data_IF_053770690877
#
_entry.id   IF_053770690877
#
_cell.length_a   1.000
_cell.length_b   1.000
_cell.length_c   1.000
_cell.angle_alpha   90.00
_cell.angle_beta   90.00
_cell.angle_gamma   90.00
#
_symmetry.space_group_name_H-M   'P 1'
#
loop_
_entity.id
_entity.type
_entity.pdbx_description
1 polymer ?
#
# COMPACT_ATOMS: atom_id res chain seq x y z
N UNK A 1 -50.02 -20.94 -5.82
CA UNK A 1 -49.80 -21.05 -6.62
C UNK A 1 -49.38 -22.47 -7.35
N UNK A 2 -49.99 -22.77 -7.99
CA UNK A 2 -49.35 -24.69 -8.38
C UNK A 2 -48.75 -24.42 -9.68
N UNK A 3 -47.87 -25.46 -9.04
CA UNK A 3 -46.28 -25.18 -9.86
C UNK A 3 -46.42 -25.13 -11.21
N UNK A 4 -45.75 -24.50 -11.65
CA UNK A 4 -45.88 -24.37 -13.29
C UNK A 4 -44.96 -25.25 -14.42
N UNK A 5 -44.31 -26.37 -13.42
CA UNK A 5 -43.27 -27.34 -14.04
C UNK A 5 -44.01 -28.76 -13.71
N UNK A 6 -44.75 -29.11 -12.68
CA UNK A 6 -45.19 -30.36 -12.59
C UNK A 6 -47.05 -30.28 -12.61
N UNK A 7 -47.60 -29.09 -12.15
CA UNK A 7 -49.04 -28.74 -12.25
C UNK A 7 -49.48 -29.77 -11.45
N UNK A 8 -49.11 -30.17 -10.74
CA UNK A 8 -50.07 -31.11 -9.72
C UNK A 8 -49.51 -30.87 -8.04
N UNK A 9 -48.86 -29.74 -7.73
CA UNK A 9 -48.50 -29.07 -6.64
C UNK A 9 -48.47 -27.72 -6.32
N UNK A 10 -48.57 -27.30 -5.13
CA UNK A 10 -48.81 -25.51 -4.73
C UNK A 10 -47.61 -25.46 -4.32
N UNK A 11 -47.04 -24.66 -4.77
CA UNK A 11 -45.38 -23.61 -3.89
C UNK A 11 -45.68 -23.80 -2.94
N UNK A 12 -44.73 -23.75 -2.16
CA UNK A 12 -44.74 -23.75 -0.07
C UNK A 12 -43.24 -22.51 -0.29
N UNK A 13 -43.20 -21.82 0.53
CA UNK A 13 -42.48 -20.96 0.99
C UNK A 13 -41.00 -21.77 2.05
N UNK A 14 -40.09 -21.41 1.52
CA UNK A 14 -39.05 -22.21 2.48
C UNK A 14 -37.35 -21.10 2.29
N UNK A 15 -37.22 -21.12 3.08
CA UNK A 15 -35.85 -20.85 3.42
C UNK A 15 -34.60 -21.55 2.28
N UNK A 16 -33.53 -20.91 1.42
CA UNK A 16 -32.29 -21.46 1.21
C UNK A 16 -31.11 -20.64 1.24
N UNK A 17 -29.90 -21.31 1.24
CA UNK A 17 -29.18 -20.54 0.82
C UNK A 17 -28.40 -20.67 -0.75
N UNK A 18 -27.79 -19.61 -0.74
CA UNK A 18 -27.54 -19.67 -2.36
C UNK A 18 -26.00 -19.17 -2.54
N UNK A 19 -25.30 -19.37 -3.69
CA UNK A 19 -23.91 -18.96 -3.64
C UNK A 19 -24.21 -17.90 -5.14
N UNK A 20 -23.37 -17.23 -4.15
CA UNK A 20 -22.68 -15.71 -5.27
C UNK A 20 -21.67 -15.00 -5.58
N UNK A 21 -21.44 -14.85 -6.85
CA UNK A 21 -20.12 -14.27 -6.96
C UNK A 21 -19.91 -12.71 -6.18
N UNK A 22 -19.17 -12.52 -5.13
CA UNK A 22 -19.39 -11.14 -4.40
C UNK A 22 -17.86 -11.11 -4.51
N UNK A 23 -17.27 -9.53 -4.67
CA UNK A 23 -16.11 -9.01 -4.95
C UNK A 23 -15.02 -10.18 -5.67
N UNK A 24 -15.27 -11.04 -6.61
CA UNK A 24 -14.48 -12.12 -7.20
C UNK A 24 -14.26 -13.31 -6.37
N UNK A 25 -15.07 -13.49 -4.90
CA UNK A 25 -15.50 -14.63 -4.83
C UNK A 25 -16.40 -15.29 -4.51
N UNK A 26 -16.85 -16.62 -4.38
CA UNK A 26 -17.75 -17.61 -4.09
C UNK A 26 -18.24 -16.92 -2.52
N UNK A 27 -19.33 -16.49 -2.38
CA UNK A 27 -20.43 -16.31 -1.13
C UNK A 27 -21.45 -17.21 -1.04
N UNK A 28 -21.86 -17.58 0.08
CA UNK A 28 -23.20 -17.75 0.20
C UNK A 28 -24.02 -17.21 0.75
N UNK A 29 -25.41 -16.84 0.25
CA UNK A 29 -25.88 -15.87 0.87
C UNK A 29 -27.44 -16.49 1.62
N UNK A 30 -27.43 -16.87 3.40
CA UNK A 30 -28.36 -17.36 3.93
C UNK A 30 -29.33 -17.06 3.81
N UNK A 31 -30.48 -17.78 4.32
CA UNK A 31 -32.04 -17.75 4.38
C UNK A 31 -32.45 -16.48 3.70
N UNK A 32 -32.48 -16.84 2.23
CA UNK A 32 -33.35 -16.68 1.35
C UNK A 32 -34.99 -17.49 1.62
N UNK A 33 -35.56 -16.40 1.10
CA UNK A 33 -37.01 -17.05 1.13
C UNK A 33 -37.06 -17.11 -0.09
N UNK A 34 -37.79 -18.21 -0.68
CA UNK A 34 -38.02 -18.81 -1.93
C UNK A 34 -39.37 -19.74 -2.15
N UNK A 35 -40.17 -19.70 -3.15
CA UNK A 35 -41.42 -20.59 -3.61
C UNK A 35 -40.35 -21.93 -4.22
N UNK A 36 -40.64 -23.23 -3.27
CA UNK A 36 -40.31 -24.51 -3.40
C UNK A 36 -41.44 -25.01 -3.47
N UNK A 37 -41.23 -26.09 -4.80
CA UNK A 37 -42.23 -26.87 -5.00
C UNK A 37 -42.34 -28.25 -4.53
N UNK A 38 -43.01 -29.16 -3.56
CA UNK A 38 -42.86 -30.64 -2.83
C UNK A 38 -42.53 -31.30 -3.93
N UNK A 39 -43.51 -31.45 -4.59
CA UNK A 39 -43.58 -32.21 -5.70
C UNK A 39 -42.44 -32.53 -6.32
N UNK A 40 -42.17 -31.64 -7.16
CA UNK A 40 -40.73 -31.70 -8.40
C UNK A 40 -39.02 -30.76 -8.16
N UNK A 41 -39.45 -30.32 -6.50
CA UNK A 41 -38.47 -29.19 -6.62
C UNK A 41 -38.11 -28.09 -6.90
N UNK A 42 -38.67 -27.77 -7.92
CA UNK A 42 -38.77 -26.76 -8.68
C UNK A 42 -38.55 -25.29 -7.72
N UNK A 43 -37.97 -24.28 -8.08
CA UNK A 43 -37.75 -23.02 -7.12
C UNK A 43 -37.94 -21.77 -7.55
N UNK A 44 -38.88 -20.82 -7.20
CA UNK A 44 -39.23 -19.65 -7.71
C UNK A 44 -38.99 -18.45 -6.74
N UNK A 45 -38.95 -17.50 -7.22
CA UNK A 45 -38.44 -16.38 -6.44
C UNK A 45 -39.99 -15.11 -6.78
N UNK A 46 -40.84 -15.13 -5.62
CA UNK A 46 -41.17 -13.91 -6.02
C UNK A 46 -40.66 -12.36 -6.22
N UNK A 47 -41.07 -11.75 -6.67
CA UNK A 47 -40.77 -9.84 -7.16
C UNK A 47 -39.72 -9.53 -5.66
N UNK A 48 -41.01 -9.43 -4.50
CA UNK A 48 -40.33 -9.24 -2.93
C UNK A 48 -38.95 -9.97 -2.67
N UNK A 49 -39.37 -10.89 -3.10
CA UNK A 49 -38.30 -11.96 -2.28
C UNK A 49 -36.69 -12.00 -3.45
N UNK A 50 -36.99 -11.76 -4.36
CA UNK A 50 -35.54 -11.50 -5.25
C UNK A 50 -35.19 -10.09 -5.00
N UNK A 51 -35.75 -9.42 -4.78
CA UNK A 51 -35.43 -7.86 -3.72
C UNK A 51 -34.73 -8.06 -2.59
N UNK A 52 -35.59 -8.67 -1.59
CA UNK A 52 -34.74 -9.10 -0.90
C UNK A 52 -33.53 -10.10 -1.00
N UNK A 53 -33.32 -10.91 -1.76
CA UNK A 53 -32.13 -11.81 -1.89
C UNK A 53 -31.06 -10.67 -2.55
N UNK A 54 -31.44 -9.45 -3.51
CA UNK A 54 -30.25 -8.33 -3.90
C UNK A 54 -29.69 -7.71 -3.24
N UNK A 55 -30.81 -7.43 -2.10
CA UNK A 55 -30.44 -6.27 -0.74
C UNK A 55 -29.36 -6.97 0.19
N UNK A 56 -29.56 -8.25 0.37
CA UNK A 56 -29.00 -9.04 1.19
C UNK A 56 -27.30 -9.06 0.15
N UNK A 57 -27.47 -9.50 -0.72
CA UNK A 57 -26.29 -9.54 -1.61
C UNK A 57 -25.50 -8.23 -1.88
N UNK A 58 -26.29 -7.09 -1.82
CA UNK A 58 -25.68 -5.51 -1.69
C UNK A 58 -25.05 -5.41 -0.22
N UNK A 59 -26.02 -6.17 0.68
CA UNK A 59 -24.95 -5.91 2.15
C UNK A 59 -24.15 -6.58 2.36
N UNK A 60 -24.00 -7.71 1.62
CA UNK A 60 -22.57 -8.52 1.77
C UNK A 60 -21.42 -7.76 1.09
N UNK A 61 -21.75 -7.35 -0.08
CA UNK A 61 -20.83 -6.46 -0.47
C UNK A 61 -20.41 -4.91 -0.03
N UNK A 62 -21.09 -4.68 0.92
CA UNK A 62 -21.02 -3.46 1.73
C UNK A 62 -19.94 -3.74 2.74
N UNK A 63 -20.50 -5.09 3.54
CA UNK A 63 -20.06 -5.27 4.65
C UNK A 63 -18.31 -5.56 4.20
N UNK A 64 -17.78 -6.03 2.95
CA UNK A 64 -16.83 -6.95 2.84
C UNK A 64 -15.47 -5.81 2.42
N UNK A 65 -15.85 -4.71 2.52
CA UNK A 65 -15.26 -3.55 2.37
C UNK A 65 -14.45 -2.99 3.20
N UNK A 66 -13.61 -2.51 3.50
CA UNK A 66 -13.30 -1.55 5.50
C UNK A 66 -13.97 -0.05 4.96
N UNK A 67 -14.42 0.67 5.67
CA UNK A 67 -14.45 1.86 5.64
C UNK A 67 -13.60 2.93 5.59
N UNK A 68 -13.28 3.76 4.34
CA UNK A 68 -12.45 4.41 3.98
C UNK A 68 -11.82 5.85 4.85
N UNK A 69 -10.72 5.77 5.89
CA UNK A 69 -10.33 6.79 6.87
C UNK A 69 -10.23 8.25 6.02
N UNK A 70 -10.19 9.21 7.06
CA UNK A 70 -10.33 10.81 6.21
C UNK A 70 -8.65 10.80 5.77
N UNK A 71 -7.42 10.43 6.29
CA UNK A 71 -6.34 10.13 5.43
C UNK A 71 -6.18 9.31 4.60
N UNK A 72 -7.02 8.18 4.17
CA UNK A 72 -6.85 7.05 3.03
C UNK A 72 -7.44 8.24 1.65
N UNK A 73 -8.62 8.86 2.02
CA UNK A 73 -9.15 9.36 1.01
C UNK A 73 -8.77 10.61 0.80
N UNK A 74 -7.80 11.58 1.96
CA UNK A 74 -6.81 12.46 1.45
C UNK A 74 -5.93 11.79 0.43
N UNK A 75 -4.99 10.88 0.88
CA UNK A 75 -3.71 9.85 0.18
C UNK A 75 -4.45 9.59 -1.30
N UNK A 76 -5.57 9.29 -1.57
CA UNK A 76 -6.12 8.86 -2.97
C UNK A 76 -5.96 9.87 -3.90
N UNK A 77 -7.15 11.32 -3.18
CA UNK A 77 -6.71 12.55 -4.11
C UNK A 77 -5.34 12.75 -4.43
N UNK A 78 -4.14 12.82 -3.53
CA UNK A 78 -3.05 13.25 -3.70
C UNK A 78 -2.00 11.77 -4.79
N UNK A 79 -2.42 10.86 -4.20
CA UNK A 79 -1.60 9.40 -5.83
C UNK A 79 -1.91 9.88 -6.59
N UNK A 80 -3.51 10.16 -7.05
CA UNK A 80 -3.76 10.85 -8.59
C UNK A 80 -3.49 11.80 -8.66
N UNK A 81 -2.76 12.83 -8.12
CA UNK A 81 -2.66 14.26 -7.94
C UNK A 81 -3.67 14.97 -8.69
N UNK A 82 -4.62 14.99 -8.32
CA UNK A 82 -6.12 15.47 -8.46
C UNK A 82 -6.30 16.92 -7.48
N UNK A 83 -6.56 17.97 -7.68
CA UNK A 83 -7.49 18.65 -6.64
C UNK A 83 -8.80 18.50 -6.21
N UNK A 84 -8.79 18.78 -4.89
CA UNK A 84 -10.67 18.83 -4.58
C UNK A 84 -11.59 18.47 -5.84
N UNK A 85 -11.20 19.76 -6.54
CA UNK A 85 -12.53 20.02 -7.41
C UNK A 85 -12.61 18.88 -8.38
N UNK A 86 -11.92 18.64 -9.36
CA UNK A 86 -11.25 17.61 -10.06
C UNK A 86 -11.52 16.40 -9.53
N UNK A 87 -11.38 15.71 -8.37
CA UNK A 87 -11.82 14.25 -7.93
C UNK A 87 -13.77 14.22 -7.54
N UNK A 88 -13.79 15.93 -7.02
CA UNK A 88 -15.29 15.37 -6.81
C UNK A 88 -16.05 15.77 -8.44
N UNK A 89 -15.74 16.12 -9.27
CA UNK A 89 -16.06 15.99 -10.52
C UNK A 89 -16.08 14.88 -11.51
N UNK A 90 -14.98 13.87 -11.02
CA UNK A 90 -14.94 12.34 -10.87
C UNK A 90 -15.78 11.50 -10.61
N UNK A 91 -16.11 11.57 -9.24
CA UNK A 91 -16.58 11.18 -9.33
C UNK A 91 -18.26 11.62 -8.98
N UNK A 92 -18.65 12.45 -8.81
CA UNK A 92 -20.03 13.02 -9.14
C UNK A 92 -21.05 13.29 -7.81
N UNK A 93 -19.84 14.02 -6.69
CA UNK A 93 -19.91 14.23 -5.46
C UNK A 93 -19.74 15.83 -5.33
N UNK A 94 -20.68 16.56 -4.28
CA UNK A 94 -20.82 17.39 -4.15
C UNK A 94 -19.57 18.35 -3.40
N UNK A 95 -18.61 19.03 -3.75
CA UNK A 95 -17.31 19.44 -3.50
C UNK A 95 -17.14 19.47 -1.59
N UNK A 96 -18.53 19.52 -0.68
CA UNK A 96 -18.17 19.66 0.22
C UNK A 96 -18.63 18.62 1.06
N UNK A 97 -19.13 17.45 0.65
CA UNK A 97 -19.34 16.39 1.07
C UNK A 97 -17.94 15.51 1.30
N UNK A 98 -16.73 15.20 -0.29
CA UNK A 98 -15.39 14.84 0.09
C UNK A 98 -14.61 15.83 0.55
N UNK A 99 -15.18 17.11 0.83
CA UNK A 99 -14.10 17.50 1.94
C UNK A 99 -14.41 17.51 3.37
N UNK A 100 -15.34 17.13 3.64
CA UNK A 100 -15.64 16.87 5.03
C UNK A 100 -15.46 15.42 5.26
N UNK A 101 -15.47 14.88 4.47
CA UNK A 101 -14.65 13.08 4.56
C UNK A 101 -13.04 13.43 4.26
N UNK A 102 -12.57 14.23 3.89
CA UNK A 102 -10.97 14.27 3.92
C UNK A 102 -10.55 14.88 5.77
N UNK A 103 -11.19 16.08 6.14
CA UNK A 103 -11.43 16.48 7.32
C UNK A 103 -11.94 15.53 8.78
N UNK A 104 -12.92 14.47 7.90
CA UNK A 104 -13.42 13.38 9.59
C UNK A 104 -14.24 14.36 9.89
N UNK A 105 -15.12 15.27 9.44
CA UNK A 105 -15.87 16.13 10.06
C UNK A 105 -17.41 14.96 9.52
N UNK A 106 -17.89 14.24 8.72
CA UNK A 106 -18.52 13.45 8.84
C UNK A 106 -18.44 11.89 8.12
N UNK A 107 -18.57 10.52 8.66
CA UNK A 107 -18.26 9.19 8.20
C UNK A 107 -18.97 8.98 6.03
N UNK A 108 -18.25 8.59 5.40
CA UNK A 108 -18.32 8.26 4.40
C UNK A 108 -19.64 7.15 4.24
N UNK A 109 -20.78 7.33 3.39
CA UNK A 109 -21.34 6.13 3.59
C UNK A 109 -21.13 5.13 2.49
N UNK A 110 -21.71 3.92 3.08
CA UNK A 110 -21.48 2.54 2.69
C UNK A 110 -21.70 2.51 0.85
N UNK A 111 -22.23 2.85 0.57
CA UNK A 111 -22.57 3.38 -0.55
C UNK A 111 -21.27 4.01 -1.75
N UNK A 112 -21.30 5.32 -0.60
CA UNK A 112 -19.87 6.07 -1.01
C UNK A 112 -18.57 5.30 -1.08
N UNK A 113 -18.88 4.63 -0.32
CA UNK A 113 -16.92 3.76 0.53
C UNK A 113 -17.02 2.44 -0.76
N UNK A 114 -18.27 1.94 -1.10
CA UNK A 114 -18.04 0.87 -2.16
C UNK A 114 -17.92 1.77 -3.87
N UNK A 115 -18.03 3.10 -3.72
CA UNK A 115 -17.44 3.54 -5.00
C UNK A 115 -16.49 3.94 -5.19
N UNK A 116 -15.98 4.68 -4.02
CA UNK A 116 -14.50 4.66 -3.78
C UNK A 116 -13.93 3.67 -4.13
N UNK A 117 -14.23 2.34 -3.45
CA UNK A 117 -12.98 1.26 -3.66
C UNK A 117 -13.22 0.53 -4.79
N UNK A 118 -14.28 0.91 -5.52
CA UNK A 118 -13.97 0.18 -7.10
C UNK A 118 -13.58 1.12 -7.93
N UNK A 119 -13.65 2.52 -7.85
CA UNK A 119 -12.47 3.55 -8.35
C UNK A 119 -10.96 3.19 -8.38
N UNK A 120 -10.51 2.82 -6.66
CA UNK A 120 -9.05 2.66 -6.42
C UNK A 120 -8.93 1.20 -7.12
N UNK A 121 -10.09 0.19 -7.23
CA UNK A 121 -9.54 -1.12 -8.21
C UNK A 121 -9.20 -0.74 -9.58
N UNK A 122 -9.49 0.27 -10.09
CA UNK A 122 -9.36 0.73 -11.45
C UNK A 122 -7.81 1.64 -11.73
N UNK A 123 -7.22 1.94 -10.52
CA UNK A 123 -5.92 2.58 -10.87
C UNK A 123 -4.40 1.65 -10.05
N UNK A 124 -3.87 1.04 -10.09
CA UNK A 124 -2.79 0.03 -9.60
C UNK A 124 -2.20 1.05 -8.96
N UNK A 125 -2.10 2.15 -8.80
CA UNK A 125 -1.00 3.08 -7.66
C UNK A 125 -1.70 3.27 -6.91
N UNK A 126 -3.39 3.75 -6.77
CA UNK A 126 -3.98 3.99 -5.34
C UNK A 126 -3.92 2.00 -4.92
N UNK A 127 -4.19 1.38 -5.32
CA UNK A 127 -4.53 0.15 -5.20
C UNK A 127 -3.38 0.09 -4.14
N UNK A 128 -2.09 -0.33 -4.48
CA UNK A 128 -0.83 -0.14 -3.93
C UNK A 128 -0.26 0.27 -3.22
N UNK A 129 -1.18 1.57 -2.69
CA UNK A 129 -0.77 2.61 -1.57
C UNK A 129 -2.21 2.34 -1.02
N UNK A 130 -3.20 2.04 -1.09
CA UNK A 130 -4.03 2.02 0.00
C UNK A 130 -4.59 0.86 0.38
N UNK A 131 -4.12 -0.36 -0.44
CA UNK A 131 -4.69 -1.79 -0.09
C UNK A 131 -3.31 -2.64 0.34
N UNK A 132 -3.44 -2.80 1.43
CA UNK A 132 -2.28 -3.13 2.20
C UNK A 132 -1.96 -4.46 1.86
N UNK A 133 -2.77 -5.52 1.41
CA UNK A 133 -2.43 -7.09 0.92
C UNK A 133 -1.73 -6.88 -0.67
N UNK A 134 -2.22 -5.97 -1.45
CA UNK A 134 -1.67 -5.24 -2.35
C UNK A 134 -0.27 -4.95 -2.52
N UNK A 135 0.17 -3.80 -1.65
CA UNK A 135 1.20 -3.18 -0.91
C UNK A 135 2.23 -4.35 -0.79
N UNK A 136 1.89 -5.38 0.39
CA UNK A 136 3.03 -6.23 0.29
C UNK A 136 3.53 -6.95 -0.48
N UNK A 137 2.17 -7.87 -1.60
CA UNK A 137 2.78 -8.54 -2.79
C UNK A 137 3.79 -7.59 -3.46
N UNK A 138 3.66 -6.84 -3.53
CA UNK A 138 4.45 -5.88 -4.83
C UNK A 138 5.77 -5.58 -3.77
N UNK A 139 5.86 -5.58 -2.68
CA UNK A 139 7.07 -5.35 -2.00
C UNK A 139 7.80 -7.00 -1.77
N UNK A 140 6.98 -7.79 -1.63
CA UNK A 140 7.59 -9.32 -1.66
C UNK A 140 7.89 -9.44 -3.08
N UNK A 141 7.53 -9.39 -4.23
CA UNK A 141 8.06 -9.18 -5.68
C UNK A 141 8.96 -8.07 -5.86
N UNK A 142 8.97 -7.38 -5.31
CA UNK A 142 10.03 -6.48 -6.16
C UNK A 142 11.82 -6.84 -5.12
N UNK A 143 11.02 -6.94 -3.56
CA UNK A 143 12.72 -7.26 -2.96
C UNK A 143 13.87 -8.29 -3.34
N UNK A 144 13.78 -8.85 -3.46
CA UNK A 144 14.50 -10.32 -4.21
C UNK A 144 15.58 -9.44 -5.23
N UNK A 145 14.95 -8.63 -6.13
CA UNK A 145 15.84 -7.95 -7.18
C UNK A 145 16.81 -6.51 -6.26
N UNK A 146 16.33 -6.16 -5.04
CA UNK A 146 17.00 -5.43 -4.79
C UNK A 146 18.41 -5.70 -3.85
N UNK A 147 18.04 -6.84 -3.21
CA UNK A 147 18.87 -7.77 -1.78
C UNK A 147 20.63 -8.40 -2.96
N UNK A 148 21.02 -7.10 -3.15
CA UNK A 148 22.49 -7.87 -3.50
C UNK A 148 23.48 -7.02 -2.63
N UNK A 149 24.65 -7.97 -2.53
CA UNK A 149 25.91 -7.84 -1.72
C UNK A 149 26.53 -6.43 -1.90
N UNK A 150 26.19 -5.35 -2.87
CA UNK A 150 26.58 -4.32 -2.85
C UNK A 150 25.64 -2.65 -2.56
N UNK A 151 24.54 -3.37 -2.56
CA UNK A 151 23.21 -2.09 -2.04
C UNK A 151 23.18 -1.92 -0.78
N UNK A 152 23.12 -0.28 -0.77
CA UNK A 152 22.99 0.44 0.29
C UNK A 152 21.67 0.36 0.50
N UNK A 153 21.51 0.74 2.02
CA UNK A 153 19.77 0.77 2.76
C UNK A 153 19.47 2.26 1.85
N UNK A 154 19.98 3.54 1.23
CA UNK A 154 19.42 4.70 0.67
C UNK A 154 19.22 3.93 -0.66
N UNK A 155 19.91 3.23 -1.28
CA UNK A 155 19.58 2.53 -2.63
C UNK A 155 18.23 2.03 -2.85
N UNK A 156 18.62 0.84 -1.93
CA UNK A 156 17.20 -0.57 -1.58
C UNK A 156 16.35 0.25 -1.58
N UNK A 157 15.82 1.53 -0.73
CA UNK A 157 14.54 2.02 -0.48
C UNK A 157 14.14 2.66 -1.55
N UNK A 158 15.10 3.52 -2.16
CA UNK A 158 14.69 4.25 -3.34
C UNK A 158 14.33 2.92 -5.00
N UNK A 159 15.00 2.31 -4.83
CA UNK A 159 15.10 1.16 -5.77
C UNK A 159 13.18 0.19 -5.42
N UNK A 160 12.91 0.31 -4.72
CA UNK A 160 12.26 -0.56 -3.40
C UNK A 160 10.85 0.91 -4.36
N UNK A 161 10.86 1.99 -3.58
CA UNK A 161 9.70 3.19 -3.96
C UNK A 161 9.14 3.13 -5.38
N UNK A 162 10.54 3.21 -6.14
CA UNK A 162 10.41 2.75 -7.58
C UNK A 162 10.06 1.84 -8.30
N UNK A 163 10.17 0.78 -7.90
CA UNK A 163 10.12 -0.42 -8.09
C UNK A 163 8.24 -0.67 -8.33
N UNK A 164 8.02 -0.69 -7.08
CA UNK A 164 6.53 -0.40 -6.36
C UNK A 164 5.83 0.31 -6.73
N UNK A 165 6.10 1.14 -7.05
CA UNK A 165 5.36 2.50 -7.26
C UNK A 165 4.23 2.98 -6.25
N UNK A 166 5.15 2.76 -5.04
CA UNK A 166 4.82 2.80 -3.24
C UNK A 166 4.94 4.81 -2.86
N UNK A 167 4.30 5.12 -2.66
CA UNK A 167 4.60 7.34 -2.62
C UNK A 167 5.33 6.93 -1.25
N UNK A 168 6.42 7.89 -1.33
CA UNK A 168 7.26 8.54 -0.49
C UNK A 168 6.53 8.75 0.66
N UNK A 169 5.22 9.28 0.71
CA UNK A 169 4.14 9.73 1.72
C UNK A 169 4.09 8.39 2.69
N UNK A 170 3.88 7.18 2.08
CA UNK A 170 2.86 6.13 2.35
C UNK A 170 4.32 5.21 3.09
N UNK A 171 5.17 4.97 2.51
CA UNK A 171 6.55 4.68 3.17
C UNK A 171 6.95 5.67 4.44
N UNK A 172 7.02 7.01 4.63
CA UNK A 172 7.10 7.46 5.63
C UNK A 172 6.46 7.21 6.63
N UNK A 173 5.17 7.38 6.46
CA UNK A 173 4.10 7.58 7.25
C UNK A 173 4.22 5.93 8.01
N UNK A 174 4.51 4.79 7.27
CA UNK A 174 4.44 3.15 7.82
C UNK A 174 5.99 3.39 8.63
N UNK A 175 7.07 3.96 8.14
CA UNK A 175 8.26 4.13 9.08
C UNK A 175 8.43 4.80 10.39
N UNK A 176 7.19 5.15 10.20
CA UNK A 176 6.98 6.85 11.52
C UNK A 176 8.16 7.92 10.91
N UNK A 177 8.43 8.06 10.07
CA UNK A 177 9.02 9.54 9.89
C UNK A 177 8.57 10.13 8.95
N UNK A 178 9.05 11.88 8.64
CA UNK A 178 8.73 12.13 7.63
C UNK A 178 9.11 12.03 6.43
N UNK A 179 8.80 12.90 5.35
CA UNK A 179 9.51 12.49 3.93
C UNK A 179 10.82 13.23 3.81
N UNK A 180 10.91 14.13 4.28
CA UNK A 180 12.68 14.84 4.57
C UNK A 180 13.17 13.16 5.52
N UNK A 181 13.02 13.13 6.43
CA UNK A 181 13.86 12.16 7.16
C UNK A 181 13.87 11.14 6.05
N UNK A 182 12.96 10.56 5.41
CA UNK A 182 13.12 9.59 4.46
C UNK A 182 14.00 9.92 3.08
N UNK A 183 14.08 10.94 3.01
CA UNK A 183 14.90 11.80 1.58
C UNK A 183 16.26 11.51 2.06
N UNK A 184 16.72 12.03 3.77
CA UNK A 184 18.04 11.31 4.50
C UNK A 184 18.21 10.28 3.83
N UNK A 185 17.60 9.23 4.19
CA UNK A 185 17.18 7.26 4.42
C UNK A 185 18.16 7.38 2.88
N UNK A 186 17.15 7.63 2.28
CA UNK A 186 17.12 7.31 0.94
C UNK A 186 18.67 7.70 -0.06
N UNK A 187 19.42 9.05 0.76
CA UNK A 187 20.55 9.91 0.41
C UNK A 187 21.53 9.16 0.55
N UNK A 188 21.95 8.45 1.97
CA UNK A 188 22.38 7.72 2.42
C UNK A 188 23.47 8.94 3.76
N UNK A 189 22.62 9.92 3.91
CA UNK A 189 22.72 11.47 4.87
C UNK A 189 23.22 10.74 5.97
N UNK A 190 22.02 9.98 6.47
CA UNK A 190 22.40 9.91 8.30
C UNK A 190 23.40 7.95 8.31
N UNK A 191 24.41 8.27 9.45
CA UNK A 191 24.85 7.01 9.63
C UNK A 191 24.04 6.34 10.19
N UNK A 192 24.29 4.54 9.72
CA UNK A 192 23.72 3.77 10.33
C UNK A 192 23.14 3.45 11.88
N UNK A 193 23.91 4.27 12.52
CA UNK A 193 24.25 4.00 13.76
C UNK A 193 23.06 5.31 14.56
N UNK A 194 22.89 6.58 13.72
CA UNK A 194 22.28 7.39 14.01
C UNK A 194 21.09 7.50 13.52
N UNK A 195 20.35 6.19 12.55
CA UNK A 195 19.01 5.96 12.66
C UNK A 195 18.74 5.21 14.01
N UNK A 196 17.17 6.26 14.47
CA UNK A 196 16.58 5.61 15.46
C UNK A 196 15.81 4.24 15.53
N UNK A 197 16.60 3.06 16.30
CA UNK A 197 16.39 1.91 16.59
C UNK A 197 14.81 1.71 16.03
N UNK A 198 13.80 2.49 16.39
CA UNK A 198 12.08 2.07 15.72
C UNK A 198 12.06 2.00 15.03
N UNK A 199 12.72 3.18 13.84
CA UNK A 199 12.86 3.28 12.37
C UNK A 199 13.15 2.26 11.63
N UNK A 200 14.31 1.37 12.24
CA UNK A 200 15.45 0.42 11.78
C UNK A 200 14.75 -0.59 11.69
N UNK A 201 13.76 -1.13 12.97
CA UNK A 201 12.86 -1.90 12.66
C UNK A 201 11.43 -2.00 12.27
N UNK A 202 11.04 -0.91 12.05
CA UNK A 202 10.09 -0.24 11.18
C UNK A 202 10.50 -0.74 9.54
N UNK A 203 11.76 -0.46 9.01
CA UNK A 203 12.25 -0.85 7.67
C UNK A 203 12.28 -2.06 7.49
N UNK A 204 12.89 -2.42 8.32
CA UNK A 204 12.35 -4.71 8.28
C UNK A 204 11.33 -5.08 8.39
N UNK A 205 10.42 -4.70 9.35
CA UNK A 205 8.84 -5.07 8.96
C UNK A 205 8.23 -4.63 7.68
N UNK A 206 8.18 -3.09 7.30
CA UNK A 206 7.70 -3.16 6.51
C UNK A 206 8.20 -3.57 5.40
N UNK A 207 9.44 -4.01 4.63
CA UNK A 207 10.19 -4.42 3.65
C UNK A 207 10.61 -5.80 3.70
N UNK A 208 10.02 -6.50 4.78
CA UNK A 208 10.51 -7.48 4.79
C UNK A 208 11.60 -8.25 5.27
N UNK A 209 12.48 -7.45 5.06
CA UNK A 209 13.96 -8.07 5.14
C UNK A 209 14.27 -8.57 6.07
N UNK A 210 15.59 -9.24 6.11
CA UNK A 210 15.73 -10.52 7.28
C UNK A 210 16.77 -9.41 7.83
N UNK A 211 17.46 -9.64 9.07
CA UNK A 211 18.20 -9.02 10.30
C UNK A 211 19.59 -8.84 9.52
N UNK A 212 20.14 -10.42 8.64
CA UNK A 212 21.26 -10.32 7.61
C UNK A 212 21.35 -8.96 6.62
N UNK A 213 20.38 -9.31 6.32
CA UNK A 213 19.72 -8.44 4.87
C UNK A 213 20.04 -6.57 5.37
N UNK A 214 19.29 -6.55 6.45
CA UNK A 214 19.62 -5.02 6.78
C UNK A 214 21.20 -4.79 7.64
N UNK A 215 21.81 -5.62 8.03
CA UNK A 215 23.26 -5.35 8.15
C UNK A 215 24.04 -5.02 7.23
N UNK A 216 24.29 -5.89 5.87
CA UNK A 216 24.77 -5.87 5.04
C UNK A 216 24.23 -4.43 4.23
N UNK A 217 22.69 -4.17 4.41
CA UNK A 217 22.47 -2.72 3.62
C UNK A 217 22.79 -1.46 4.54
N UNK A 218 23.27 -1.56 5.92
CA UNK A 218 23.68 -0.44 6.70
C UNK A 218 25.01 -0.57 6.53
N UNK A 219 26.03 -1.55 6.75
CA UNK A 219 27.44 -1.70 5.78
C UNK A 219 27.73 -1.22 4.82
N UNK A 220 26.98 -1.12 3.59
CA UNK A 220 27.68 -0.33 2.82
C UNK A 220 27.07 0.96 2.43
N UNK A 221 25.88 1.24 3.01
CA UNK A 221 25.82 2.71 3.33
C UNK A 221 27.07 3.66 4.53
N UNK A 222 28.05 2.92 5.23
CA UNK A 222 28.91 3.14 5.85
C UNK A 222 30.18 3.31 4.89
N UNK A 223 30.32 2.31 4.01
CA UNK A 223 31.34 2.70 3.22
C UNK A 223 30.97 3.83 2.30
N UNK A 224 29.55 3.97 1.63
CA UNK A 224 29.72 4.91 0.84
C UNK A 224 29.99 7.02 1.65
N UNK A 225 29.56 6.32 2.74
CA UNK A 225 29.58 7.52 3.59
C UNK A 225 31.22 7.95 4.01
N UNK A 226 31.98 6.83 3.90
CA UNK A 226 33.36 6.53 4.41
C UNK A 226 33.97 7.41 3.00
N UNK A 227 33.98 7.04 1.65
CA UNK A 227 34.15 7.57 0.48
C UNK A 227 33.67 9.53 0.35
N UNK A 228 32.37 9.51 0.63
CA UNK A 228 32.11 10.85 0.88
C UNK A 228 33.00 12.13 1.38
N UNK A 229 33.64 11.25 2.56
CA UNK A 229 34.67 12.61 3.22
C UNK A 229 35.90 12.50 2.28
N UNK A 230 36.07 11.47 1.45
CA UNK A 230 37.38 11.23 0.95
C UNK A 230 37.37 12.34 -0.37
N UNK A 231 36.28 12.28 -1.01
CA UNK A 231 36.39 12.70 -2.48
C UNK A 231 36.11 13.58 -2.32
N UNK A 232 36.72 15.21 -3.06
CA UNK A 232 36.60 16.50 -3.23
C UNK A 232 36.27 16.68 -4.46
N UNK A 233 34.97 16.91 -5.03
CA UNK A 233 34.48 16.92 -5.93
C UNK A 233 34.43 18.87 -6.62
N UNK A 234 35.02 18.95 -7.64
CA UNK A 234 35.00 20.05 -8.36
C UNK A 234 34.12 20.13 -9.10
N UNK A 235 32.66 21.10 -8.83
CA UNK A 235 31.59 21.72 -8.95
C UNK A 235 31.38 22.28 -10.41
N UNK A 236 30.83 21.77 -11.11
CA UNK A 236 30.04 22.08 -12.17
C UNK A 236 29.15 23.09 -12.19
N UNK A 237 28.84 24.68 -12.66
CA UNK A 237 28.01 25.22 -12.04
C UNK A 237 26.31 24.54 -12.44
N UNK A 238 25.68 24.58 -11.36
CA UNK A 238 24.28 24.16 -11.40
C UNK A 238 23.58 25.23 -11.72
N UNK A 239 22.62 25.83 -12.68
CA UNK A 239 21.98 27.01 -12.67
C UNK A 239 20.69 26.44 -12.16
N UNK A 240 20.46 25.81 -11.12
CA UNK A 240 18.85 25.80 -9.91
C UNK A 240 19.72 25.99 -8.97
N UNK A 241 19.00 27.33 -8.24
CA UNK A 241 19.13 27.53 -6.86
C UNK A 241 17.81 27.11 -5.88
N UNK A 242 17.71 26.30 -5.14
CA UNK A 242 17.06 26.06 -4.43
C UNK A 242 16.99 24.11 -3.71
N UNK A 243 16.26 24.55 -2.78
CA UNK A 243 15.90 22.48 -1.95
C UNK A 243 15.88 21.46 -3.13
N UNK A 244 15.20 21.58 -3.90
CA UNK A 244 14.84 20.65 -5.04
C UNK A 244 16.23 20.38 -5.81
N UNK A 245 16.76 21.70 -6.14
CA UNK A 245 18.01 21.07 -6.81
C UNK A 245 19.04 20.55 -5.65
N UNK A 246 19.39 20.82 -4.66
CA UNK A 246 20.19 20.09 -3.80
C UNK A 246 19.98 18.82 -3.71
N UNK A 247 18.39 18.81 -3.53
CA UNK A 247 18.18 17.01 -2.99
C UNK A 247 18.63 16.34 -4.56
N UNK A 248 18.70 16.73 -5.77
CA UNK A 248 18.69 16.16 -6.97
C UNK A 248 19.73 16.05 -6.89
N UNK A 249 20.70 17.12 -6.75
CA UNK A 249 22.25 16.49 -6.68
C UNK A 249 22.60 16.10 -5.74
N UNK A 250 22.29 15.78 -4.46
CA UNK A 250 22.07 14.96 -3.51
C UNK A 250 22.10 12.92 -4.08
N UNK A 251 21.08 13.12 -4.62
CA UNK A 251 20.51 11.40 -5.40
C UNK A 251 21.75 11.62 -6.11
N UNK A 252 21.89 12.23 -7.17
CA UNK A 252 22.91 11.97 -8.45
C UNK A 252 24.20 11.73 -7.86
N UNK A 253 24.66 12.45 -6.72
CA UNK A 253 26.02 12.12 -6.28
C UNK A 253 26.24 11.13 -5.47
N UNK A 254 25.16 10.35 -4.53
CA UNK A 254 24.69 9.13 -4.23
C UNK A 254 25.67 7.67 -4.96
N UNK A 255 24.40 7.99 -6.42
CA UNK A 255 24.12 6.82 -7.54
C UNK A 255 25.89 6.84 -8.12
N UNK A 256 26.70 8.17 -8.13
CA UNK A 256 28.22 7.98 -8.66
C UNK A 256 29.02 7.18 -7.58
N UNK A 257 28.64 7.98 -6.37
CA UNK A 257 29.47 7.03 -4.80
C UNK A 257 29.14 5.44 -4.87
N UNK A 258 28.02 5.04 -5.15
CA UNK A 258 27.12 3.70 -5.42
C UNK A 258 28.22 3.06 -6.37
N UNK A 259 28.45 3.52 -7.48
CA UNK A 259 29.16 2.88 -8.47
C UNK A 259 30.32 2.46 -8.33
N UNK A 260 31.45 3.63 -7.74
CA UNK A 260 31.97 3.55 -7.63
C UNK A 260 32.57 2.49 -6.16
N UNK A 261 31.75 2.20 -4.70
CA UNK A 261 31.73 1.57 -3.96
C UNK A 261 31.83 -0.49 -4.98
N UNK A 262 31.37 -0.23 -5.61
CA UNK A 262 30.97 -1.60 -6.30
C UNK A 262 32.51 -2.00 -7.22
N UNK A 263 33.46 -1.00 -7.84
CA UNK A 263 34.27 -1.46 -8.54
C UNK A 263 35.68 -1.57 -7.89
N UNK A 264 35.99 -0.31 -6.77
CA UNK A 264 37.19 -0.11 -6.44
C UNK A 264 37.17 -0.27 -4.92
N UNK A 265 36.52 -0.92 -4.05
CA UNK A 265 37.03 -0.32 -2.52
C UNK A 265 38.11 -1.78 -1.88
N UNK A 266 39.06 -1.20 -1.47
CA UNK A 266 39.51 -2.19 -0.49
C UNK A 266 38.70 -2.29 1.08
N UNK A 267 38.40 -3.24 1.27
CA UNK A 267 37.96 -3.63 2.30
C UNK A 267 38.04 -3.07 3.57
N UNK A 268 37.25 -1.48 3.56
CA UNK A 268 36.97 -0.68 5.04
C UNK A 268 36.78 -1.61 5.36
N UNK A 269 37.47 -2.15 6.74
CA UNK A 269 36.37 -2.90 8.04
C UNK A 269 35.25 -2.21 9.06
N UNK A 270 35.14 -1.04 8.57
CA UNK A 270 33.87 -0.46 9.56
C UNK A 270 32.88 -1.47 9.47
N UNK A 271 32.44 -2.02 9.94
CA UNK A 271 31.10 -2.75 10.15
C UNK A 271 30.57 -1.99 11.19
N UNK A 272 29.01 -2.00 11.07
CA UNK A 272 27.84 -1.41 11.79
C UNK A 272 27.86 -2.24 13.44
N UNK A 273 27.70 -1.35 14.12
CA UNK A 273 27.55 -1.46 16.13
C UNK A 273 27.01 -2.65 16.27
N UNK A 274 27.48 -3.84 16.92
CA UNK A 274 26.74 -5.36 16.82
C UNK A 274 25.95 -5.03 18.14
N UNK A 275 26.02 -3.98 18.79
CA UNK A 275 24.69 -4.03 19.59
C UNK A 275 23.60 -2.91 19.38
N UNK A 276 23.90 -2.36 18.45
CA UNK A 276 22.93 -1.26 17.85
C UNK A 276 22.17 -2.43 17.13
N UNK A 277 23.12 -3.45 16.31
CA UNK A 277 21.92 -4.63 15.60
C UNK A 277 20.99 -5.50 16.56
N UNK A 278 21.82 -5.80 17.64
CA UNK A 278 20.85 -6.51 19.01
C UNK A 278 19.81 -5.70 19.31
N UNK A 279 19.81 -4.49 19.52
CA UNK A 279 18.84 -3.63 19.80
C UNK A 279 17.64 -3.61 18.93
N UNK A 280 18.23 -3.42 17.45
CA UNK A 280 16.85 -3.78 16.51
C UNK A 280 15.90 -4.77 16.36
N UNK A 281 17.16 -5.21 16.41
CA UNK A 281 16.84 -7.55 16.48
C UNK A 281 15.43 -7.85 17.76
N UNK A 282 15.68 -6.92 19.07
CA UNK A 282 15.00 -7.13 20.03
C UNK A 282 13.74 -6.38 19.92
N UNK A 283 13.94 -5.11 19.45
CA UNK A 283 12.69 -4.47 19.02
C UNK A 283 11.42 -4.88 17.72
N UNK A 284 12.00 -6.40 17.43
CA UNK A 284 11.25 -6.77 16.16
C UNK A 284 10.54 -8.21 17.07
N UNK A 285 11.33 -8.87 17.40
CA UNK A 285 10.10 -9.96 18.87
C UNK A 285 8.94 -9.21 19.45
#
# INVERSE_FOLDING_TARGET
MICANCFEHDYQTTLVSKEAMINGRLQVIPDLECEKCPGCGDTVFTHEQSLAMDKKRINMEFSSKPTLTPQQLKLLRQILKMSLEEICDLLHIGRNSYGRWERGEVDISPSMNLLIHQFIERFPEARVNLIETEMQAEIEKARPRFLSDSVSLGEFVRNMIAATKITADVVGIKLGIGTGELEKIENNEIPPENIPIGIAANIVRFFRITMDNLKQLLENTLKIQGLRSQVSFMHARTPAHGKPAESVYARSMNKILEKYVVEDAPASRRTVNPEYLKKVGDCLR
#
